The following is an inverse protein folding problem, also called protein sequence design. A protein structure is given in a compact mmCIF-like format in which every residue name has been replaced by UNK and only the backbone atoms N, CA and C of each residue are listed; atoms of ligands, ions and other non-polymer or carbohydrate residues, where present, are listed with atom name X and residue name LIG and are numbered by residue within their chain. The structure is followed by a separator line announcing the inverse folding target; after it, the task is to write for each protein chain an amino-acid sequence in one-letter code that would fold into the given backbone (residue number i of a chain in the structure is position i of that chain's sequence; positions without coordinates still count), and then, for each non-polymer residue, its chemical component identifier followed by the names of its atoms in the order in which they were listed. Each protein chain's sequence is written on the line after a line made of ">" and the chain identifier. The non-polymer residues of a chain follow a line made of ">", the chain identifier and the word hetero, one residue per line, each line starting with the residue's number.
data_IF_431697321709
#
_entry.id   IF_431697321709
#
_cell.length_a   1.000
_cell.length_b   1.000
_cell.length_c   1.000
_cell.angle_alpha   90.00
_cell.angle_beta   90.00
_cell.angle_gamma   90.00
#
_symmetry.space_group_name_H-M   'P 1'
#
loop_
_entity.id
_entity.type
_entity.pdbx_description
1 polymer ?
#
# COMPACT_ATOMS: atom_id res chain seq x y z
N UNK A 1 8.46 4.54 12.35
CA UNK A 1 7.45 3.82 12.72
C UNK A 1 7.33 2.63 11.90
N UNK A 2 7.47 1.03 12.60
CA UNK A 2 8.25 0.13 11.60
C UNK A 2 6.29 -0.60 11.18
N UNK A 3 6.54 -0.80 10.28
CA UNK A 3 5.04 -1.53 9.54
C UNK A 3 4.98 -2.82 10.37
N UNK A 4 3.59 -3.62 10.70
CA UNK A 4 3.68 -4.90 11.12
C UNK A 4 3.22 -5.83 10.54
N UNK A 5 2.40 -5.24 9.26
CA UNK A 5 1.33 -6.19 8.49
C UNK A 5 1.54 -5.57 7.06
N UNK A 6 1.43 -5.77 5.82
CA UNK A 6 1.09 -5.15 4.44
C UNK A 6 0.18 -5.77 3.71
N UNK A 7 -0.72 -5.42 3.36
CA UNK A 7 -1.92 -6.15 2.45
C UNK A 7 -1.78 -5.18 1.05
N UNK A 8 -1.62 -6.13 0.25
CA UNK A 8 -1.48 -5.27 -1.38
C UNK A 8 -2.67 -6.05 -1.89
N UNK A 9 -3.35 -5.29 -2.90
CA UNK A 9 -4.49 -6.39 -3.49
C UNK A 9 -4.95 -5.74 -5.09
N UNK A 10 -4.97 -6.14 -5.63
CA UNK A 10 -5.50 -5.85 -6.97
C UNK A 10 -7.15 -5.44 -6.73
N UNK A 11 -7.67 -4.21 -6.93
CA UNK A 11 -9.06 -4.11 -7.30
C UNK A 11 -9.70 -3.68 -7.99
N UNK A 12 -9.07 -3.13 -9.36
CA UNK A 12 -9.46 -2.63 -9.96
C UNK A 12 -8.66 -2.50 -11.75
N UNK A 13 -8.88 -2.25 -13.02
CA UNK A 13 -8.08 -2.46 -13.80
C UNK A 13 -8.18 -0.91 -14.77
N UNK A 14 -6.80 -0.62 -15.32
CA UNK A 14 -7.55 0.99 -15.84
C UNK A 14 -7.98 0.58 -17.44
N UNK A 15 -8.45 1.30 -18.52
CA UNK A 15 -8.52 0.84 -19.70
C UNK A 15 -7.75 0.27 -20.49
N UNK A 16 -6.12 0.38 -19.89
CA UNK A 16 -5.35 -0.28 -20.72
C UNK A 16 -5.14 -1.69 -19.90
N UNK A 17 -6.06 -2.39 -19.26
CA UNK A 17 -5.78 -3.55 -18.20
C UNK A 17 -4.53 -3.77 -17.21
N UNK A 18 -4.25 -2.45 -17.08
CA UNK A 18 -3.05 -2.16 -16.51
C UNK A 18 -3.78 -2.67 -14.49
N UNK A 19 -3.38 -3.09 -13.70
CA UNK A 19 -4.28 -3.16 -12.63
C UNK A 19 -4.08 -2.10 -11.59
N UNK A 20 -5.05 -1.66 -10.93
CA UNK A 20 -5.13 -0.64 -9.73
C UNK A 20 -5.34 -1.29 -8.40
N UNK A 21 -4.35 -0.87 -7.36
CA UNK A 21 -4.21 -1.67 -6.25
C UNK A 21 -4.58 -0.75 -5.16
N UNK A 22 -4.83 -1.85 -3.92
CA UNK A 22 -5.61 -1.56 -2.63
C UNK A 22 -4.34 -1.88 -1.59
N UNK A 23 -3.79 -0.86 -1.03
CA UNK A 23 -2.65 -0.97 0.04
C UNK A 23 -3.36 -0.51 1.21
N UNK A 24 -2.99 -1.58 2.29
CA UNK A 24 -3.09 -1.46 3.39
C UNK A 24 -1.95 -1.49 4.47
N UNK A 25 -1.64 -0.87 5.98
CA UNK A 25 -0.24 -0.90 6.10
C UNK A 25 -0.71 -0.95 7.86
N UNK A 26 -0.43 -1.80 8.29
CA UNK A 26 -0.87 -1.96 9.89
C UNK A 26 0.10 -2.05 11.26
N UNK A 27 0.07 -1.61 12.51
CA UNK A 27 0.78 -1.47 12.97
C UNK A 27 0.68 -2.83 13.99
N UNK A 28 1.47 -3.29 14.84
CA UNK A 28 1.13 -4.18 15.61
C UNK A 28 0.09 -4.34 16.73
N UNK A 29 -0.69 -3.61 17.02
CA UNK A 29 -2.08 -3.63 16.92
C UNK A 29 -3.47 -3.44 16.55
N UNK A 30 -2.95 -4.30 14.96
CA UNK A 30 -3.81 -4.07 13.45
C UNK A 30 -4.95 -2.93 13.52
N UNK A 31 -4.13 -1.90 14.27
CA UNK A 31 -4.36 -0.43 13.18
C UNK A 31 -4.12 -0.08 12.01
N UNK A 32 -4.75 0.55 11.31
CA UNK A 32 -4.71 1.16 9.84
C UNK A 32 -3.45 2.23 10.01
N UNK A 33 -2.73 2.20 9.38
CA UNK A 33 -1.79 3.52 9.57
C UNK A 33 -1.08 3.85 8.17
N UNK A 34 -1.64 3.30 7.25
CA UNK A 34 -1.66 4.09 5.77
C UNK A 34 -2.75 3.00 5.19
N UNK A 35 -3.88 3.78 4.27
CA UNK A 35 -4.79 2.75 3.05
C UNK A 35 -4.49 3.75 1.91
N UNK A 36 -4.67 2.98 1.01
CA UNK A 36 -4.60 3.40 -0.61
C UNK A 36 -5.83 2.70 -1.06
N UNK A 37 -6.09 3.82 -2.02
CA UNK A 37 -7.59 2.58 -2.71
C UNK A 37 -7.28 2.96 -4.14
N UNK A 38 -7.08 1.89 -5.25
CA UNK A 38 -7.01 1.98 -6.75
C UNK A 38 -5.68 3.11 -7.20
N UNK A 39 -4.79 2.75 -6.85
CA UNK A 39 -3.50 3.75 -7.04
C UNK A 39 -3.09 2.35 -8.11
N UNK A 40 -1.84 2.46 -8.91
CA UNK A 40 -0.90 2.32 -9.87
C UNK A 40 0.20 1.44 -9.31
N UNK A 41 0.41 0.31 -9.68
CA UNK A 41 1.62 -0.32 -9.07
C UNK A 41 2.86 0.35 -8.53
N UNK A 42 2.89 1.37 -9.17
CA UNK A 42 4.89 2.59 -8.93
C UNK A 42 3.59 3.38 -7.67
N UNK A 43 2.92 3.24 -7.67
CA UNK A 43 2.28 4.58 -6.51
C UNK A 43 2.06 3.72 -5.57
N UNK A 44 1.80 2.10 -5.31
CA UNK A 44 1.34 1.32 -4.14
C UNK A 44 2.71 1.45 -3.80
N UNK A 45 3.63 0.97 -4.40
CA UNK A 45 4.91 0.36 -4.32
C UNK A 45 5.94 1.91 -3.40
N UNK A 46 5.88 2.86 -3.91
CA UNK A 46 6.62 3.85 -3.52
C UNK A 46 5.73 4.37 -1.88
N UNK A 47 4.62 4.22 -1.93
CA UNK A 47 4.04 4.45 -0.71
C UNK A 47 4.38 3.50 0.44
N UNK A 48 4.53 2.41 0.15
CA UNK A 48 5.27 1.11 0.75
C UNK A 48 6.39 1.49 1.56
N UNK A 49 7.66 1.91 0.29
CA UNK A 49 8.64 2.28 0.83
C UNK A 49 9.21 3.73 1.40
N UNK A 50 8.41 4.39 0.82
CA UNK A 50 8.09 5.72 1.81
C UNK A 50 8.10 5.60 3.30
N UNK A 51 7.14 4.83 3.70
CA UNK A 51 6.62 4.33 4.68
C UNK A 51 7.84 3.57 5.82
N UNK A 52 8.32 2.23 4.98
CA UNK A 52 9.40 1.73 5.42
C UNK A 52 10.62 2.25 5.42
N UNK A 53 11.01 3.11 5.02
CA UNK A 53 12.08 4.35 4.51
C UNK A 53 12.03 5.05 5.72
N UNK A 54 11.13 5.88 6.71
CA UNK A 54 10.61 6.75 7.89
C UNK A 54 11.32 6.15 9.30
N UNK A 55 11.33 4.72 9.13
CA UNK A 55 11.50 3.99 10.43
C UNK A 55 12.95 3.99 10.79
N UNK A 56 14.14 4.25 9.47
CA UNK A 56 15.31 4.07 9.78
C UNK A 56 16.33 5.38 10.66
#
# INVERSE_FOLDING_TARGET
>A
MNPYKIEMCVVDYTKDKEPLYRVKVYDKNDNIILSSNKVSKETAVKNIVDYCCVSI
#
